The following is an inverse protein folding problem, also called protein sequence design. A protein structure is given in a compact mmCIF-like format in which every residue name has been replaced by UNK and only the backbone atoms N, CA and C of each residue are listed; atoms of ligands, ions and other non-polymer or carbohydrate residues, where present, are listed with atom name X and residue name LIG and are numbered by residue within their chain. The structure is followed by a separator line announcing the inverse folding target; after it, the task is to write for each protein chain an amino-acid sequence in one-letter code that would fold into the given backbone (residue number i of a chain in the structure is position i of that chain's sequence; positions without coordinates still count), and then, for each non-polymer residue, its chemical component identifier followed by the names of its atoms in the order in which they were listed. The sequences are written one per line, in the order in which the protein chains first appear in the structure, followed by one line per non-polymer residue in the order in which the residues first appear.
data_IF_212126666734
#
_entry.id   IF_212126666734
#
_cell.length_a   1.000
_cell.length_b   1.000
_cell.length_c   1.000
_cell.angle_alpha   90.00
_cell.angle_beta   90.00
_cell.angle_gamma   90.00
#
_symmetry.space_group_name_H-M   'P 1'
#
loop_
_entity.id
_entity.type
_entity.pdbx_description
1 polymer ?
#
# COMPACT_ATOMS: atom_id res chain seq x y z
N UNK A 1 -6.48 -3.68 -14.45
CA UNK A 1 -6.57 -2.24 -12.98
C UNK A 1 -5.13 -2.01 -12.79
N UNK A 2 -3.97 -1.79 -13.12
CA UNK A 2 -2.76 -1.63 -12.84
C UNK A 2 -2.80 -0.65 -11.06
N UNK A 3 -2.50 -1.56 -10.33
CA UNK A 3 -1.99 -0.91 -8.89
C UNK A 3 -0.70 0.18 -8.94
N UNK A 4 -1.33 0.71 -9.09
CA UNK A 4 0.69 2.03 -8.48
C UNK A 4 0.66 2.59 -7.38
N UNK A 5 1.19 2.01 -6.24
CA UNK A 5 2.00 2.36 -4.97
C UNK A 5 2.86 3.91 -5.60
N UNK A 6 2.32 4.79 -5.20
CA UNK A 6 3.27 5.84 -5.83
C UNK A 6 4.22 6.75 -4.10
N UNK A 7 5.46 6.58 -4.15
CA UNK A 7 5.61 6.80 -2.44
C UNK A 7 5.92 8.26 -2.72
N UNK A 8 5.04 9.06 -1.70
CA UNK A 8 4.98 10.38 -1.59
C UNK A 8 5.02 10.93 -0.51
N UNK A 9 5.47 10.18 0.32
CA UNK A 9 5.62 10.79 1.53
C UNK A 9 6.91 11.18 1.82
N UNK A 10 7.12 12.18 2.78
CA UNK A 10 7.99 13.48 2.85
C UNK A 10 9.66 13.21 2.98
N UNK A 11 9.66 12.22 3.59
CA UNK A 11 11.06 11.15 3.66
C UNK A 11 11.49 10.16 3.30
N UNK A 12 12.66 9.79 3.05
CA UNK A 12 13.06 8.20 2.35
C UNK A 12 13.27 7.50 3.44
N UNK A 13 12.56 8.03 4.73
CA UNK A 13 13.13 7.43 6.37
C UNK A 13 11.71 7.07 7.31
N UNK A 14 10.68 7.17 6.50
CA UNK A 14 9.33 7.03 7.45
C UNK A 14 8.92 5.46 6.88
N UNK A 15 7.84 5.05 8.20
CA UNK A 15 7.58 3.23 7.81
C UNK A 15 5.79 3.80 8.20
N UNK A 16 4.99 2.99 8.04
CA UNK A 16 3.18 2.89 8.02
C UNK A 16 2.64 2.07 8.53
N UNK A 17 2.27 1.51 9.81
CA UNK A 17 1.18 0.72 10.21
C UNK A 17 0.07 0.55 9.07
N UNK A 18 -0.65 1.44 8.55
CA UNK A 18 -1.76 1.44 8.22
C UNK A 18 -1.86 1.35 6.87
N UNK A 19 -2.58 1.13 6.20
CA UNK A 19 -2.93 0.56 4.07
C UNK A 19 -4.09 0.48 4.46
N UNK A 20 -4.89 1.79 3.44
CA UNK A 20 -5.83 1.95 3.30
C UNK A 20 -6.25 1.76 1.85
N UNK A 21 -6.73 0.72 1.37
CA UNK A 21 -7.37 0.35 -0.25
C UNK A 21 -8.74 1.03 -0.54
N UNK A 22 -8.61 1.79 -1.74
CA UNK A 22 -9.67 2.37 -2.09
C UNK A 22 -10.35 1.91 -3.74
N UNK A 23 -11.45 1.40 -3.99
CA UNK A 23 -11.63 1.19 -5.38
C UNK A 23 -13.16 2.10 -5.64
N UNK A 24 -12.69 2.61 -6.74
CA UNK A 24 -14.50 3.08 -7.29
C UNK A 24 -14.90 2.49 -8.75
N UNK A 25 -16.25 2.20 -8.42
CA UNK A 25 -16.69 1.72 -9.78
C UNK A 25 -17.07 3.10 -10.62
N UNK A 26 -17.62 2.70 -12.04
CA UNK A 26 -18.00 3.54 -12.58
C UNK A 26 -19.07 4.00 -13.18
N UNK A 27 -19.35 4.89 -12.06
CA UNK A 27 -20.57 6.04 -12.03
C UNK A 27 -21.77 5.99 -13.24
N UNK A 28 -21.77 5.79 -14.39
CA UNK A 28 -21.97 5.57 -15.65
C UNK A 28 -22.37 4.10 -16.54
N UNK A 29 -21.82 3.35 -15.67
CA UNK A 29 -22.23 1.78 -16.45
C UNK A 29 -22.52 1.12 -15.16
N UNK A 30 -22.52 0.98 -14.24
CA UNK A 30 -23.63 0.66 -13.10
C UNK A 30 -24.45 1.41 -12.17
N UNK A 31 -25.47 0.74 -11.97
CA UNK A 31 -26.88 0.94 -11.27
C UNK A 31 -26.66 1.17 -10.17
N UNK A 32 -25.80 1.06 -9.06
CA UNK A 32 -25.71 0.83 -7.96
C UNK A 32 -25.69 2.09 -7.02
N UNK A 33 -26.21 2.07 -6.08
CA UNK A 33 -26.07 3.37 -5.17
C UNK A 33 -24.49 3.34 -4.64
N UNK A 34 -23.64 2.35 -4.31
CA UNK A 34 -22.62 2.73 -3.94
C UNK A 34 -21.31 2.35 -5.16
N UNK A 35 -21.03 3.54 -5.17
CA UNK A 35 -19.51 3.22 -6.14
C UNK A 35 -18.22 3.61 -5.41
N UNK A 36 -18.53 3.83 -4.27
CA UNK A 36 -17.01 3.82 -3.90
C UNK A 36 -16.86 3.26 -2.17
N UNK A 37 -15.71 1.87 -2.37
CA UNK A 37 -15.61 1.06 -1.28
C UNK A 37 -13.98 1.71 -0.88
N UNK A 38 -14.36 1.24 0.57
CA UNK A 38 -12.45 1.27 1.14
C UNK A 38 -12.51 0.13 2.42
N UNK A 39 -11.41 -0.05 2.58
CA UNK A 39 -11.10 -0.99 3.76
C UNK A 39 -9.71 -0.56 3.46
N UNK A 40 -9.63 -0.55 5.21
CA UNK A 40 -8.00 -0.16 6.11
C UNK A 40 -7.91 -1.43 6.71
N UNK A 41 -6.26 -2.07 6.77
CA UNK A 41 -5.77 -2.92 7.48
C UNK A 41 -4.34 -1.37 8.22
N UNK A 42 -4.37 -2.60 9.45
CA UNK A 42 -3.17 -2.41 10.15
C UNK A 42 -1.68 -3.90 9.58
N UNK A 43 -0.98 -3.31 9.04
CA UNK A 43 0.27 -4.16 9.59
C UNK A 43 0.50 -4.12 10.81
N UNK A 44 1.23 -5.76 11.18
CA UNK A 44 1.09 -5.88 12.48
C UNK A 44 2.56 -5.47 12.73
N UNK A 45 3.88 -4.98 12.03
CA UNK A 45 5.13 -4.16 12.22
C UNK A 45 5.33 -3.07 11.37
N UNK A 46 5.23 -1.81 11.84
CA UNK A 46 5.93 -0.60 10.59
C UNK A 46 6.56 -1.29 9.32
N UNK A 47 6.37 -0.74 8.15
CA UNK A 47 6.87 -1.35 7.02
C UNK A 47 7.10 -0.46 6.34
N UNK A 48 7.73 -0.17 5.61
CA UNK A 48 8.33 1.08 4.37
C UNK A 48 8.35 0.53 3.14
N UNK A 49 8.29 -1.10 3.17
CA UNK A 49 8.73 -1.89 1.97
C UNK A 49 7.26 -1.55 1.21
N UNK A 50 7.68 -1.39 -0.05
CA UNK A 50 6.51 -1.48 -1.18
C UNK A 50 6.19 -3.23 -1.73
N UNK A 51 6.93 -3.87 -1.19
CA UNK A 51 6.04 -5.06 -1.19
C UNK A 51 5.61 -5.79 -0.72
N UNK A 52 5.95 -5.62 0.70
CA UNK A 52 4.66 -5.52 2.09
C UNK A 52 3.17 -5.18 1.71
N UNK A 53 3.33 -4.13 1.43
CA UNK A 53 2.72 -2.96 1.27
C UNK A 53 1.71 -3.21 0.04
N UNK A 54 2.04 -3.67 -1.24
CA UNK A 54 1.42 -3.93 -2.25
C UNK A 54 0.83 -5.07 -2.68
N UNK A 55 1.01 -5.94 -1.12
CA UNK A 55 1.04 -7.51 -1.28
C UNK A 55 -0.18 -7.54 -0.05
N UNK A 56 -0.06 -6.24 0.60
CA UNK A 56 -1.50 -6.45 1.48
C UNK A 56 -2.66 -5.65 0.80
N UNK A 57 -2.61 -4.92 0.20
CA UNK A 57 -3.31 -4.32 -0.81
C UNK A 57 -3.82 -5.16 -1.90
N UNK A 58 -2.99 -5.83 -2.48
CA UNK A 58 -3.87 -6.98 -3.03
C UNK A 58 -4.43 -7.74 -2.61
N UNK A 59 -4.00 -8.26 -1.58
CA UNK A 59 -5.32 -9.15 -0.67
C UNK A 59 -6.37 -8.61 -0.60
N UNK A 60 -6.27 -7.33 0.05
CA UNK A 60 -7.81 -6.65 0.09
C UNK A 60 -8.27 -6.54 -1.01
N UNK A 61 -7.39 -6.25 -1.98
CA UNK A 61 -7.96 -5.40 -3.17
C UNK A 61 -9.27 -7.00 -3.55
N UNK A 62 -8.43 -8.32 -3.49
CA UNK A 62 -9.12 -9.51 -3.91
C UNK A 62 -10.65 -9.45 -3.26
N UNK A 63 -10.62 -9.24 -2.18
CA UNK A 63 -11.49 -9.06 -1.20
C UNK A 63 -12.94 -8.24 -1.53
N UNK A 64 -12.70 -7.13 -1.93
CA UNK A 64 -13.46 -6.15 -2.34
C UNK A 64 -13.71 -6.26 -3.85
N UNK A 65 -13.22 -6.33 -4.62
CA UNK A 65 -13.61 -6.82 -6.16
C UNK A 65 -14.67 -7.95 -6.15
N UNK A 66 -15.51 -7.66 -6.94
CA UNK A 66 -16.77 -8.30 -7.15
C UNK A 66 -16.36 -8.50 -8.76
N UNK A 67 -16.74 -9.24 -9.67
CA UNK A 67 -16.67 -9.94 -10.65
C UNK A 67 -18.17 -9.65 -11.38
N UNK A 68 -17.49 -8.96 -12.81
CA UNK A 68 -18.64 -8.74 -13.99
C UNK A 68 -19.02 -6.84 -13.63
N UNK A 69 -18.19 -6.19 -12.22
CA UNK A 69 -18.29 -5.44 -11.68
C UNK A 69 -17.45 -4.25 -12.72
N UNK A 70 -17.03 -2.86 -13.16
CA UNK A 70 -16.62 -1.98 -13.42
C UNK A 70 -16.20 -1.03 -13.06
N UNK A 71 -14.73 -1.17 -12.78
CA UNK A 71 -13.92 0.05 -11.82
C UNK A 71 -13.33 0.87 -12.55
N UNK A 72 -13.61 2.20 -12.13
CA UNK A 72 -12.86 3.66 -12.84
C UNK A 72 -11.54 3.64 -12.50
N UNK A 73 -11.21 4.01 -11.40
CA UNK A 73 -10.23 3.57 -10.44
C UNK A 73 -9.98 3.41 -9.19
N UNK A 74 -8.71 2.88 -8.61
CA UNK A 74 -8.39 2.25 -7.37
C UNK A 74 -6.77 3.03 -6.93
N UNK A 75 -6.74 3.00 -5.43
CA UNK A 75 -5.36 3.75 -5.11
C UNK A 75 -5.32 3.05 -3.48
N UNK A 76 -3.57 3.03 -3.35
CA UNK A 76 -3.41 2.52 -1.72
C UNK A 76 -3.01 3.88 -1.23
N UNK A 77 -3.48 4.46 0.28
CA UNK A 77 -3.45 5.70 0.79
C UNK A 77 -2.67 5.48 2.28
N UNK A 78 -1.23 4.93 2.46
CA UNK A 78 -0.92 4.70 4.13
C UNK A 78 -1.26 5.40 5.17
N UNK A 79 -1.28 5.07 5.94
CA UNK A 79 -1.28 6.21 7.50
C UNK A 79 -0.78 5.25 8.34
N UNK A 80 -1.16 5.69 9.81
CA UNK A 80 -0.25 5.88 10.86
C UNK A 80 1.70 5.50 10.44
N UNK A 81 2.01 6.69 9.95
CA UNK A 81 3.15 7.62 9.64
C UNK A 81 4.29 7.38 11.22
N UNK A 82 5.32 7.07 10.99
CA UNK A 82 5.99 6.80 12.39
C UNK A 82 7.41 7.27 11.15
N UNK A 83 8.31 8.04 11.98
CA UNK A 83 9.92 7.97 11.60
C UNK A 83 10.63 6.34 11.70
N UNK A 84 11.10 6.03 10.34
CA UNK A 84 11.98 5.29 10.54
C UNK A 84 13.13 4.68 11.84
N UNK A 85 13.28 5.75 12.44
CA UNK A 85 14.08 5.54 13.74
C UNK A 85 13.38 4.94 14.83
N UNK A 86 12.22 5.32 15.10
CA UNK A 86 11.01 5.04 15.96
C UNK A 86 10.38 3.40 15.63
N UNK A 87 10.72 2.83 14.72
CA UNK A 87 10.58 1.62 14.36
C UNK A 87 11.13 0.21 15.77
N UNK A 88 9.79 0.47 16.38
CA UNK A 88 10.55 -0.44 17.72
C UNK A 88 10.51 -2.08 17.07
N UNK A 89 11.37 -2.69 17.39
CA UNK A 89 12.01 -3.80 16.89
C UNK A 89 11.08 -5.06 17.55
N UNK A 90 9.61 -5.49 17.03
CA UNK A 90 8.79 -6.18 17.73
C UNK A 90 9.84 -7.90 18.30
N UNK A 91 9.66 -8.04 18.95
CA UNK A 91 10.60 -9.55 19.54
C UNK A 91 10.23 -10.89 18.82
N UNK A 92 8.68 -10.74 18.54
CA UNK A 92 8.65 -11.63 17.68
C UNK A 92 8.06 -11.47 16.11
N UNK A 93 7.71 -10.40 15.84
CA UNK A 93 7.36 -10.29 14.57
C UNK A 93 8.54 -9.08 13.48
N UNK A 94 9.27 -9.94 12.44
CA UNK A 94 10.29 -9.18 11.88
C UNK A 94 9.66 -9.20 10.48
N UNK A 95 9.80 -8.16 9.64
CA UNK A 95 9.94 -7.37 8.03
C UNK A 95 11.21 -9.03 7.69
N UNK A 96 11.00 -9.19 6.72
CA UNK A 96 11.86 -10.34 5.98
C UNK A 96 13.51 -9.53 5.34
N UNK A 97 14.17 -9.67 5.89
CA UNK A 97 15.29 -8.90 6.04
C UNK A 97 15.69 -8.70 4.07
N UNK A 98 15.55 -9.15 3.81
CA UNK A 98 15.75 -9.50 2.11
C UNK A 98 14.85 -8.26 1.56
N UNK A 99 13.78 -7.77 2.22
CA UNK A 99 12.98 -6.63 1.56
C UNK A 99 13.53 -5.02 2.08
N UNK A 100 14.58 -5.21 3.01
CA UNK A 100 15.51 -4.35 3.19
C UNK A 100 16.22 -3.70 2.38
N UNK A 101 17.13 -4.94 2.12
CA UNK A 101 18.44 -4.51 1.05
C UNK A 101 17.26 -4.41 -0.35
N UNK A 102 16.47 -5.27 -1.21
CA UNK A 102 16.00 -5.09 -1.89
C UNK A 102 15.37 -3.29 -1.90
N UNK A 103 14.80 -3.08 -1.07
CA UNK A 103 14.34 -1.16 -1.41
C UNK A 103 15.50 -0.47 -1.39
N UNK A 104 16.59 -0.89 -0.44
CA UNK A 104 17.92 0.16 -0.68
C UNK A 104 18.69 0.43 -2.25
N UNK A 105 18.23 -1.37 -2.87
CA UNK A 105 18.86 -1.20 -4.57
C UNK A 105 17.59 -0.36 -5.35
N UNK A 106 16.50 -0.64 -5.25
CA UNK A 106 15.51 0.27 -5.66
C UNK A 106 15.44 1.77 -5.69
N UNK A 107 15.83 2.17 -4.39
CA UNK A 107 16.12 4.04 -4.10
C UNK A 107 17.28 3.82 -4.82
N UNK A 108 18.06 3.35 -4.85
CA UNK A 108 19.83 4.09 -5.68
C UNK A 108 19.30 4.25 -6.82
N UNK A 109 18.64 2.79 -7.71
CA UNK A 109 18.33 2.94 -8.80
C UNK A 109 17.37 4.03 -8.98
N UNK A 110 16.14 4.11 -8.48
CA UNK A 110 15.75 5.60 -8.61
C UNK A 110 16.70 7.36 -8.78
N UNK A 111 17.12 7.25 -7.74
CA UNK A 111 18.50 7.92 -7.61
C UNK A 111 19.01 8.46 -8.71
N UNK A 112 19.25 7.27 -9.32
CA UNK A 112 20.34 7.40 -10.94
C UNK A 112 19.57 7.89 -12.01
N UNK A 113 18.18 7.19 -11.77
CA UNK A 113 17.67 7.99 -13.27
C UNK A 113 16.50 9.33 -13.02
N UNK A 114 17.58 10.23 -11.91
CA UNK A 114 17.01 11.24 -11.77
C UNK A 114 17.89 12.52 -11.52
#
# INVERSE_FOLDING_TARGET
MQLSVQRNFGSKKSCCYGVTVYIKKDKYKVQTNRYNFYRMELLPFASNSAITISNLAVKMLKTMFEEGEVYKKAGVIVTEIIPESQKQFHLFEEENPKHLQLMQVIDAIHKKNR
#
